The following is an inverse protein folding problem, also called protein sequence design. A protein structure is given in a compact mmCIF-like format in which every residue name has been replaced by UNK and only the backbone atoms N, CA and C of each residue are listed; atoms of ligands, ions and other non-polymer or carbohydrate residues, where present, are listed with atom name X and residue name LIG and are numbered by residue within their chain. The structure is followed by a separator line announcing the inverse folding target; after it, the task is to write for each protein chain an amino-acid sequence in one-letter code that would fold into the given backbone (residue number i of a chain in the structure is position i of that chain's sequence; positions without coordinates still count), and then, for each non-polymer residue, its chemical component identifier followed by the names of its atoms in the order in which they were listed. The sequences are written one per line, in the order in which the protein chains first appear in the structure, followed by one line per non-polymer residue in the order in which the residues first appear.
data_IF_097564465336
#
_entry.id   IF_097564465336
#
_cell.length_a   1.000
_cell.length_b   1.000
_cell.length_c   1.000
_cell.angle_alpha   90.00
_cell.angle_beta   90.00
_cell.angle_gamma   90.00
#
_symmetry.space_group_name_H-M   'P 1'
#
loop_
_entity.id
_entity.type
_entity.pdbx_description
1 polymer ?
#
# COMPACT_ATOMS: atom_id res chain seq x y z
N UNK A 1 -7.60 6.64 17.60
CA UNK A 1 -6.61 6.41 18.42
C UNK A 1 -7.21 5.89 19.72
N UNK A 2 -8.30 6.97 20.44
CA UNK A 2 -8.57 7.36 21.58
C UNK A 2 -9.22 5.62 22.20
N UNK A 3 -9.56 4.90 21.15
CA UNK A 3 -9.83 3.59 22.16
C UNK A 3 -9.13 2.62 22.57
N UNK A 4 -7.66 2.54 21.67
CA UNK A 4 -6.89 2.30 21.94
C UNK A 4 -5.82 2.35 23.16
N UNK A 5 -5.76 3.87 23.40
CA UNK A 5 -5.25 4.77 24.63
C UNK A 5 -5.95 4.08 25.53
N UNK A 6 -7.02 4.34 25.40
CA UNK A 6 -8.18 3.45 26.52
C UNK A 6 -7.91 2.40 27.45
N UNK A 7 -7.84 1.22 26.58
CA UNK A 7 -7.40 0.08 26.54
C UNK A 7 -6.53 -0.61 27.34
N UNK A 8 -5.00 0.51 27.05
CA UNK A 8 -3.60 0.73 26.88
C UNK A 8 -2.90 -0.61 27.16
N UNK A 9 -1.97 -1.16 27.25
CA UNK A 9 -1.06 -2.38 26.93
C UNK A 9 -0.92 -2.66 25.38
N UNK A 10 -0.88 -1.36 24.68
CA UNK A 10 -0.40 -1.79 23.57
C UNK A 10 0.57 -1.14 22.68
N UNK A 11 1.45 -0.95 21.95
CA UNK A 11 2.54 0.00 21.27
C UNK A 11 2.78 0.02 19.82
N UNK A 12 2.01 -0.68 19.26
CA UNK A 12 1.28 -0.53 18.15
C UNK A 12 0.39 -1.41 17.33
N UNK A 13 -0.91 -0.72 16.92
CA UNK A 13 -1.90 -1.61 16.52
C UNK A 13 -2.18 -1.50 14.66
N UNK A 14 -2.45 -2.68 13.86
CA UNK A 14 -3.17 -2.37 12.67
C UNK A 14 -4.14 -2.06 12.46
N UNK A 15 -4.23 -0.58 11.61
CA UNK A 15 -5.36 -0.36 11.47
C UNK A 15 -5.49 -0.01 9.53
N UNK A 16 -6.80 -0.62 9.26
CA UNK A 16 -7.06 -0.62 7.99
C UNK A 16 -7.52 0.29 7.29
N UNK A 17 -6.73 1.01 5.87
CA UNK A 17 -7.06 1.99 5.43
C UNK A 17 -7.51 1.69 3.81
N UNK A 18 -8.65 1.87 3.14
CA UNK A 18 -9.08 1.31 2.04
C UNK A 18 -8.70 2.58 1.04
N UNK A 19 -8.21 2.16 0.02
CA UNK A 19 -8.06 3.05 -1.60
C UNK A 19 -8.14 2.55 -2.68
N UNK A 20 -10.27 2.56 -2.65
CA UNK A 20 -10.62 1.79 -4.01
C UNK A 20 -10.16 2.87 -5.45
N UNK A 21 -8.80 2.53 -5.56
CA UNK A 21 -8.19 3.05 -6.97
C UNK A 21 -8.01 2.22 -7.44
N UNK A 22 -8.15 2.34 -9.22
CA UNK A 22 -8.03 0.71 -9.90
C UNK A 22 -8.10 1.41 -11.34
N UNK A 23 -7.96 2.89 -11.78
CA UNK A 23 -7.54 3.68 -13.28
C UNK A 23 -6.16 3.50 -13.66
N UNK A 24 -4.55 3.54 -12.46
CA UNK A 24 -3.39 3.57 -13.06
C UNK A 24 -2.94 1.75 -13.93
N UNK A 25 -4.51 0.82 -13.35
CA UNK A 25 -4.39 -0.26 -14.43
C UNK A 25 -3.66 -0.50 -15.24
N UNK A 26 -3.07 -1.62 -16.07
CA UNK A 26 -2.82 -1.35 -17.46
C UNK A 26 -3.91 -2.51 -18.36
N UNK A 27 -4.50 -3.47 -17.46
CA UNK A 27 -5.47 -4.33 -18.01
C UNK A 27 -6.57 -4.32 -17.85
N UNK A 28 -7.35 -4.49 -16.06
CA UNK A 28 -8.32 -4.67 -16.03
C UNK A 28 -8.29 -3.55 -14.62
N UNK A 29 -9.57 -2.60 -14.53
CA UNK A 29 -9.73 -2.00 -13.09
C UNK A 29 -10.43 -2.30 -11.93
N UNK A 30 -10.55 -3.69 -12.00
CA UNK A 30 -11.62 -4.31 -11.22
C UNK A 30 -10.59 -4.15 -9.49
N UNK A 31 -9.42 -3.93 -9.30
CA UNK A 31 -9.34 -3.80 -7.76
C UNK A 31 -9.55 -2.97 -7.29
N UNK A 32 -10.30 -1.44 -8.08
CA UNK A 32 -10.81 -0.16 -7.52
C UNK A 32 -11.80 -0.92 -6.79
N UNK A 33 -12.65 -1.87 -6.46
CA UNK A 33 -14.11 -2.79 -5.94
C UNK A 33 -13.42 -3.77 -4.57
N UNK A 34 -12.05 -3.45 -4.42
CA UNK A 34 -11.36 -5.14 -3.99
C UNK A 34 -11.56 -4.28 -2.16
N UNK A 35 -11.24 -3.46 -1.53
CA UNK A 35 -11.23 -2.93 -0.32
C UNK A 35 -12.76 -3.40 0.84
N UNK A 36 -14.22 -3.59 -0.07
CA UNK A 36 -15.24 -3.59 0.78
C UNK A 36 -15.48 -5.39 0.42
N UNK A 37 -14.54 -6.04 -0.22
CA UNK A 37 -14.98 -7.58 -0.77
C UNK A 37 -13.69 -7.91 0.49
N UNK A 38 -12.73 -7.79 0.53
CA UNK A 38 -11.48 -7.47 1.74
C UNK A 38 -11.91 -8.12 3.39
N UNK A 39 -13.02 -7.24 3.34
CA UNK A 39 -13.32 -6.79 4.73
C UNK A 39 -15.03 -7.47 5.37
N UNK A 40 -15.23 -8.01 4.13
CA UNK A 40 -16.38 -9.39 4.15
C UNK A 40 -15.52 -10.64 4.34
N UNK A 41 -14.72 -10.61 3.86
CA UNK A 41 -13.84 -12.21 3.92
C UNK A 41 -12.99 -12.46 5.49
N UNK A 42 -12.51 -10.89 6.07
CA UNK A 42 -12.16 -11.00 7.11
C UNK A 42 -13.10 -11.51 8.16
N UNK A 43 -14.21 -10.89 8.20
CA UNK A 43 -15.20 -11.10 9.02
C UNK A 43 -16.55 -12.04 8.76
N UNK A 44 -15.67 -13.14 7.75
CA UNK A 44 -16.91 -14.12 6.87
C UNK A 44 -17.47 -14.98 8.40
N UNK A 45 -18.71 -15.83 8.51
CA UNK A 45 -18.74 -16.20 9.04
C UNK A 45 -18.81 -17.94 9.48
N UNK A 46 -17.82 -18.39 8.29
CA UNK A 46 -17.36 -19.47 8.20
C UNK A 46 -16.00 -19.46 8.76
N UNK A 47 -14.99 -18.00 9.03
CA UNK A 47 -13.75 -18.41 10.06
C UNK A 47 -14.08 -17.99 10.76
N UNK A 48 -13.07 -18.08 12.15
CA UNK A 48 -12.90 -17.58 13.44
C UNK A 48 -11.86 -16.17 13.20
N UNK A 49 -11.92 -15.66 14.45
CA UNK A 49 -11.27 -14.46 14.76
C UNK A 49 -9.71 -14.23 14.94
N UNK A 50 -9.39 -15.74 15.52
CA UNK A 50 -7.78 -15.77 15.89
C UNK A 50 -7.13 -15.78 14.46
N UNK A 51 -5.84 -14.99 14.40
CA UNK A 51 -4.83 -15.40 13.34
C UNK A 51 -3.98 -16.71 13.78
N UNK A 52 -3.52 -16.93 13.06
CA UNK A 52 -2.38 -18.55 12.65
C UNK A 52 -1.69 -18.08 14.03
N UNK A 53 -1.00 -17.47 14.78
CA UNK A 53 -0.47 -17.08 16.20
C UNK A 53 -1.06 -16.94 17.38
N UNK A 54 -2.41 -17.01 17.22
CA UNK A 54 -3.48 -16.54 18.37
C UNK A 54 -3.53 -15.60 18.59
N UNK A 55 -3.55 -14.37 17.75
CA UNK A 55 -3.84 -13.04 18.20
C UNK A 55 -5.26 -12.74 17.96
N UNK A 56 -5.80 -12.06 18.55
CA UNK A 56 -7.51 -11.85 18.48
C UNK A 56 -8.09 -10.58 17.68
N UNK A 57 -8.26 -10.72 16.32
CA UNK A 57 -8.71 -9.78 15.63
C UNK A 57 -10.00 -8.65 16.40
N UNK A 58 -10.85 -9.34 17.05
CA UNK A 58 -11.64 -8.80 17.99
C UNK A 58 -11.32 -7.62 18.92
N UNK A 59 -9.89 -7.61 19.43
CA UNK A 59 -8.96 -7.11 20.02
C UNK A 59 -8.95 -5.96 19.05
N UNK A 60 -9.35 -4.27 19.54
CA UNK A 60 -8.88 -2.85 18.83
C UNK A 60 -7.62 -3.46 19.12
N UNK A 61 -6.74 -3.60 20.10
CA UNK A 61 -5.07 -3.56 20.21
C UNK A 61 -4.24 -4.35 18.60
N UNK A 62 -5.37 -4.97 18.59
CA UNK A 62 -4.66 -6.16 17.08
C UNK A 62 -5.33 -5.47 16.09
N UNK A 63 -6.17 -4.96 15.27
CA UNK A 63 -7.22 -4.99 14.40
C UNK A 63 -7.76 -3.42 14.50
N UNK A 64 -7.93 -2.65 13.87
CA UNK A 64 -8.75 -1.67 13.54
C UNK A 64 -9.20 -1.45 12.23
N UNK A 65 -10.31 -0.38 11.79
CA UNK A 65 -9.95 -0.16 10.76
C UNK A 65 -11.01 1.66 10.63
N UNK A 66 -10.59 2.63 9.83
CA UNK A 66 -10.62 3.38 9.18
C UNK A 66 -11.34 3.90 7.95
N UNK A 67 -11.75 2.85 7.78
CA UNK A 67 -12.68 3.16 6.14
C UNK A 67 -11.81 3.22 5.10
N UNK A 68 -12.72 3.95 4.25
CA UNK A 68 -11.85 4.13 2.70
C UNK A 68 -11.72 5.81 2.44
N UNK A 69 -10.65 5.58 1.51
CA UNK A 69 -10.41 6.93 0.90
C UNK A 69 -11.30 7.27 -0.13
N UNK A 70 -12.17 8.60 -0.52
CA UNK A 70 -13.48 8.36 -1.15
C UNK A 70 -12.57 8.94 -2.38
N UNK A 71 -12.19 7.96 -3.32
CA UNK A 71 -11.25 8.25 -4.59
C UNK A 71 -12.21 8.63 -5.29
N UNK A 72 -13.83 7.34 -5.65
CA UNK A 72 -14.33 8.35 -6.89
C UNK A 72 -14.57 9.81 -6.84
N UNK A 73 -15.23 10.17 -6.00
CA UNK A 73 -15.62 11.09 -5.16
C UNK A 73 -14.68 12.06 -5.83
N UNK A 74 -13.35 11.87 -4.77
CA UNK A 74 -12.58 12.86 -5.44
C UNK A 74 -12.42 13.11 -7.34
N UNK A 75 -12.08 11.95 -7.86
CA UNK A 75 -12.07 12.06 -8.89
C UNK A 75 -13.23 12.82 -9.88
N UNK A 76 -14.55 12.38 -9.39
CA UNK A 76 -15.84 13.48 -10.08
C UNK A 76 -15.84 14.90 -10.14
N UNK A 77 -15.03 15.21 -8.83
CA UNK A 77 -14.75 16.50 -8.70
C UNK A 77 -13.45 17.25 -9.78
N UNK A 78 -13.24 16.38 -10.31
CA UNK A 78 -11.72 16.47 -11.80
C UNK A 78 -10.50 17.13 -10.95
N UNK A 79 -10.65 16.13 -10.19
CA UNK A 79 -9.11 16.44 -9.47
C UNK A 79 -8.05 15.47 -10.21
N UNK A 80 -7.08 16.23 -10.38
CA UNK A 80 -5.98 15.33 -11.50
C UNK A 80 -5.42 14.33 -10.49
N UNK A 81 -4.62 13.47 -10.89
CA UNK A 81 -3.71 12.36 -10.32
C UNK A 81 -2.59 12.80 -9.10
N UNK A 82 -1.99 13.94 -9.52
CA UNK A 82 -0.43 14.16 -8.56
C UNK A 82 -1.67 14.64 -7.11
N UNK A 83 -2.70 15.46 -7.27
CA UNK A 83 -3.15 15.75 -6.19
C UNK A 83 -4.20 14.79 -5.91
N UNK A 84 -4.98 13.77 -6.35
CA UNK A 84 -5.17 12.45 -5.89
C UNK A 84 -4.32 11.89 -4.90
N UNK A 85 -3.24 11.74 -5.67
CA UNK A 85 -1.71 10.93 -4.76
C UNK A 85 -1.49 11.48 -3.47
N UNK A 86 -1.62 12.91 -3.39
CA UNK A 86 -1.47 13.72 -2.21
C UNK A 86 -2.38 13.67 -1.27
N UNK A 87 -3.63 13.22 -1.47
CA UNK A 87 -4.77 12.83 -0.67
C UNK A 87 -4.70 11.62 0.05
N UNK A 88 -4.29 10.96 -0.84
CA UNK A 88 -4.09 9.22 -0.40
C UNK A 88 -2.59 9.21 0.70
N UNK A 89 -1.85 10.37 0.68
CA UNK A 89 -0.09 10.26 1.10
C UNK A 89 -1.08 11.03 2.75
N UNK A 90 -1.93 12.07 2.73
CA UNK A 90 -2.22 12.67 3.98
C UNK A 90 -3.40 12.00 4.68
N UNK A 91 -4.19 11.11 3.75
CA UNK A 91 -4.97 9.90 4.69
C UNK A 91 -4.16 8.74 5.69
N UNK A 92 -2.95 8.36 4.64
CA UNK A 92 -1.94 7.69 5.57
C UNK A 92 -1.43 7.95 6.75
N UNK A 93 -1.28 9.34 6.34
CA UNK A 93 -0.33 10.54 7.86
C UNK A 93 -1.50 11.19 9.07
N UNK A 94 -2.82 10.97 8.38
CA UNK A 94 -3.88 11.16 9.50
C UNK A 94 -4.10 9.57 10.19
N UNK A 95 -3.89 8.47 9.61
CA UNK A 95 -3.92 7.64 10.54
C UNK A 95 -2.91 7.12 11.58
N UNK A 96 -1.21 7.66 10.74
CA UNK A 96 -0.31 7.37 11.82
C UNK A 96 -0.07 8.75 12.65
N UNK A 97 -1.06 9.47 12.77
CA UNK A 97 -1.18 11.05 13.64
C UNK A 97 -1.78 10.10 15.37
N UNK A 98 -2.75 9.38 15.12
CA UNK A 98 -3.25 8.72 15.77
C UNK A 98 -2.25 7.41 16.68
N UNK A 99 -1.76 7.87 17.53
CA UNK A 99 -0.78 7.12 18.39
C UNK A 99 -1.63 5.54 19.10
N UNK A 100 -1.63 4.61 18.80
CA UNK A 100 -0.41 3.64 18.33
C UNK A 100 -0.84 3.27 17.11
N UNK A 101 -1.69 4.04 16.40
CA UNK A 101 -2.08 3.33 14.81
C UNK A 101 -1.09 2.91 13.87
N UNK A 102 -1.01 1.88 13.31
CA UNK A 102 0.00 1.84 12.23
C UNK A 102 -1.03 1.66 11.15
N UNK A 103 -0.82 1.89 9.91
CA UNK A 103 -1.85 1.44 8.73
C UNK A 103 -1.26 0.52 7.71
N UNK A 104 -2.59 -0.31 7.36
CA UNK A 104 -2.47 -1.23 6.58
C UNK A 104 -3.16 -1.32 5.43
N UNK A 105 -2.85 -0.89 4.30
CA UNK A 105 -3.79 0.25 3.53
C UNK A 105 -3.87 -1.43 2.46
N UNK A 106 -5.60 -1.65 2.33
CA UNK A 106 -6.25 -2.51 1.39
C UNK A 106 -6.23 -1.75 -0.07
N UNK A 107 -5.64 -2.22 -0.46
CA UNK A 107 -5.76 -1.66 -2.30
C UNK A 107 -6.89 -1.51 -3.42
N UNK A 108 -6.87 -0.76 -4.41
CA UNK A 108 -7.08 -1.03 -5.31
C UNK A 108 -5.61 -1.71 -6.19
N UNK A 109 -5.31 -0.94 -7.19
CA UNK A 109 -3.95 -1.17 -7.89
C UNK A 109 -2.91 -0.88 -7.08
N UNK A 110 -1.82 -1.31 -7.75
CA UNK A 110 -0.19 -1.25 -7.20
C UNK A 110 0.10 0.00 -7.61
N UNK A 111 -0.31 1.16 -8.05
CA UNK A 111 0.04 2.47 -8.22
C UNK A 111 0.42 3.42 -6.95
N UNK A 112 -0.90 2.78 -5.72
CA UNK A 112 -1.32 3.36 -4.61
C UNK A 112 -0.10 3.37 -3.62
N UNK A 113 0.83 1.93 -3.84
CA UNK A 113 2.26 2.11 -3.03
C UNK A 113 3.13 3.21 -3.18
N UNK A 114 3.00 3.73 -4.14
CA UNK A 114 4.06 4.94 -4.03
C UNK A 114 3.31 5.94 -2.79
N UNK A 115 2.52 6.93 -2.66
CA UNK A 115 1.99 7.61 -2.08
C UNK A 115 1.62 7.08 -0.95
N UNK A 116 1.54 6.21 -0.39
CA UNK A 116 1.95 5.65 0.70
C UNK A 116 2.84 5.14 1.53
N UNK A 117 4.12 4.44 0.46
CA UNK A 117 5.46 4.45 1.37
C UNK A 117 5.92 5.95 1.47
N UNK A 118 5.30 6.70 0.60
CA UNK A 118 5.99 8.18 0.92
C UNK A 118 5.81 8.90 1.92
N UNK A 119 4.16 8.55 2.32
CA UNK A 119 3.77 9.42 3.35
C UNK A 119 4.67 8.67 4.71
N UNK A 120 4.78 7.30 4.53
CA UNK A 120 5.25 6.79 5.73
C UNK A 120 6.52 6.97 6.12
N UNK A 121 7.54 7.29 4.80
CA UNK A 121 8.63 7.42 5.02
C UNK A 121 8.70 8.82 5.39
N UNK A 122 8.55 10.16 4.91
CA UNK A 122 7.80 11.61 5.07
C UNK A 122 7.69 11.55 6.69
N UNK A 123 6.82 11.06 7.17
CA UNK A 123 6.62 10.94 8.77
C UNK A 123 7.22 10.41 9.83
N UNK A 124 8.05 9.39 9.25
CA UNK A 124 9.33 8.79 9.87
C UNK A 124 10.62 9.53 10.00
N UNK A 125 10.55 10.37 9.18
CA UNK A 125 11.63 11.15 8.84
C UNK A 125 12.94 10.52 8.34
N UNK A 126 12.63 9.34 7.54
CA UNK A 126 13.95 8.54 6.73
C UNK A 126 13.29 7.99 5.54
N UNK A 127 14.36 6.91 5.26
CA UNK A 127 13.65 5.64 4.35
C UNK A 127 13.56 4.61 4.67
N UNK A 128 13.07 3.60 4.42
CA UNK A 128 12.59 2.07 5.06
C UNK A 128 13.56 1.50 4.15
N UNK A 129 13.27 -0.10 4.59
CA UNK A 129 13.71 -1.32 3.95
C UNK A 129 12.20 -1.83 3.24
N UNK A 130 11.88 -2.50 2.38
CA UNK A 130 10.92 -2.81 1.36
C UNK A 130 11.05 -4.02 1.13
N UNK A 131 10.43 -5.37 1.75
CA UNK A 131 9.64 -6.22 1.01
C UNK A 131 8.55 -6.37 0.38
N UNK A 132 8.45 -6.79 -1.00
CA UNK A 132 7.84 -6.56 -2.28
C UNK A 132 7.66 -8.33 -2.50
N UNK A 133 6.52 -8.59 -2.39
CA UNK A 133 5.79 -9.85 -2.84
C UNK A 133 4.95 -9.76 -4.03
N UNK A 134 5.52 -9.77 -5.19
CA UNK A 134 4.89 -9.90 -6.39
C UNK A 134 5.49 -10.87 -7.44
N UNK A 135 4.58 -10.84 -8.58
CA UNK A 135 5.19 -11.81 -9.69
C UNK A 135 5.88 -10.47 -11.01
N UNK A 136 5.18 -9.20 -10.68
CA UNK A 136 6.17 -8.44 -11.43
C UNK A 136 7.15 -7.21 -10.55
N UNK A 137 7.85 -6.77 -11.46
CA UNK A 137 8.87 -5.97 -10.34
C UNK A 137 8.46 -4.32 -10.51
N UNK A 138 7.30 -4.02 -11.20
CA UNK A 138 6.43 -2.52 -11.04
C UNK A 138 7.54 -1.28 -10.74
N UNK A 139 8.72 -1.57 -12.45
CA UNK A 139 9.77 -0.39 -12.26
C UNK A 139 9.73 0.11 -13.23
N UNK A 140 8.84 -0.26 -13.82
CA UNK A 140 8.72 0.49 -15.33
C UNK A 140 9.24 2.15 -15.08
N UNK A 141 9.79 3.05 -15.91
CA UNK A 141 10.24 4.58 -15.88
C UNK A 141 8.56 5.27 -15.78
N UNK A 142 8.08 4.75 -17.01
CA UNK A 142 7.03 5.47 -17.38
C UNK A 142 5.77 4.26 -18.41
N UNK A 143 5.47 3.08 -17.85
CA UNK A 143 5.01 2.52 -18.45
C UNK A 143 3.68 3.28 -19.18
N UNK A 144 3.07 3.04 -20.67
CA UNK A 144 2.31 4.12 -21.30
C UNK A 144 2.45 4.96 -21.43
N UNK A 145 3.23 5.55 -20.87
CA UNK A 145 2.91 7.17 -20.65
C UNK A 145 2.92 7.72 -19.22
N UNK A 146 2.21 6.58 -18.24
CA UNK A 146 1.33 7.31 -17.15
C UNK A 146 2.85 7.16 -16.30
N UNK A 147 2.81 8.27 -15.18
CA UNK A 147 4.39 7.86 -14.18
C UNK A 147 3.02 6.98 -12.83
N UNK A 148 2.46 7.55 -13.11
CA UNK A 148 1.48 6.38 -11.92
C UNK A 148 0.63 5.20 -12.29
N UNK A 149 1.38 4.54 -13.35
CA UNK A 149 0.89 3.55 -13.57
C UNK A 149 1.37 2.52 -12.33
N UNK A 150 0.60 1.77 -11.77
CA UNK A 150 0.74 0.62 -11.11
C UNK A 150 1.79 -0.39 -11.43
N UNK A 151 2.41 -0.74 -12.69
CA UNK A 151 3.93 -0.79 -13.25
C UNK A 151 4.96 0.11 -13.03
N UNK A 152 4.80 1.18 -12.49
CA UNK A 152 5.73 2.03 -12.45
C UNK A 152 6.00 2.27 -11.01
N UNK A 153 4.98 1.96 -10.06
CA UNK A 153 5.18 2.84 -8.48
C UNK A 153 6.70 2.21 -7.57
N UNK A 154 7.15 1.34 -8.12
CA UNK A 154 8.18 1.31 -7.39
C UNK A 154 9.64 1.94 -8.15
N UNK A 155 9.17 2.21 -8.99
CA UNK A 155 10.11 3.69 -10.20
C UNK A 155 10.27 4.44 -9.32
N UNK A 156 8.71 5.43 -8.78
CA UNK A 156 8.84 6.62 -8.03
C UNK A 156 9.41 5.96 -6.25
N UNK A 157 8.92 5.24 -6.16
CA UNK A 157 9.55 4.92 -4.51
C UNK A 157 10.93 5.28 -4.89
N UNK A 158 11.81 4.65 -5.58
CA UNK A 158 13.04 4.43 -5.58
C UNK A 158 14.09 5.84 -6.08
N UNK A 159 13.21 6.51 -6.86
CA UNK A 159 13.71 7.84 -7.19
C UNK A 159 13.57 8.88 -6.23
N UNK A 160 12.27 8.82 -5.45
CA UNK A 160 12.16 9.77 -4.32
C UNK A 160 12.42 9.75 -3.06
N UNK A 161 13.70 8.57 -3.28
CA UNK A 161 14.66 7.77 -2.01
C UNK A 161 13.75 7.21 -0.97
N UNK A 162 12.73 7.29 -1.00
CA UNK A 162 12.02 6.45 0.60
C UNK A 162 12.55 5.07 1.03
N UNK A 163 13.28 4.72 0.03
CA UNK A 163 13.54 3.24 0.36
C UNK A 163 14.95 2.60 0.28
N UNK A 164 15.35 2.19 1.16
CA UNK A 164 17.18 1.72 1.23
C UNK A 164 17.36 0.74 0.28
N UNK A 165 16.60 -0.34 1.20
CA UNK A 165 16.62 -2.03 0.32
C UNK A 165 15.22 -2.20 -0.33
N UNK A 166 15.32 -2.81 -1.35
CA UNK A 166 13.59 -3.42 -2.40
C UNK A 166 14.06 -4.64 -2.44
N UNK A 167 13.03 -5.36 -1.63
CA UNK A 167 13.34 -7.06 -1.70
C UNK A 167 12.36 -7.25 -2.72
N UNK A 168 12.46 -7.71 -3.86
CA UNK A 168 11.47 -7.88 -4.59
C UNK A 168 11.42 -9.80 -5.05
N UNK A 169 9.91 -10.48 -4.34
CA UNK A 169 10.23 -12.04 -4.25
C UNK A 169 9.12 -12.45 -4.78
N UNK A 170 9.06 -13.33 -5.86
CA UNK A 170 8.01 -13.83 -6.62
C UNK A 170 8.27 -13.70 -7.91
N UNK A 171 9.49 -13.05 -8.23
CA UNK A 171 8.99 -12.53 -9.70
C UNK A 171 8.90 -13.29 -10.49
N UNK A 172 7.93 -13.40 -11.91
CA UNK A 172 8.04 -14.24 -12.74
C UNK A 172 7.41 -13.32 -14.25
N UNK A 173 7.46 -12.44 -14.07
CA UNK A 173 7.36 -11.63 -15.25
C UNK A 173 8.56 -10.25 -15.31
N UNK A 174 9.24 -10.16 -16.01
CA UNK A 174 10.80 -9.27 -15.81
C UNK A 174 10.90 -9.13 -17.40
N UNK A 175 10.90 -7.80 -17.61
CA UNK A 175 11.50 -7.56 -19.11
C UNK A 175 13.02 -7.06 -18.81
N UNK A 176 13.84 -6.72 -19.88
CA UNK A 176 15.58 -6.26 -19.79
C UNK A 176 15.33 -4.47 -19.40
N UNK A 177 14.07 -3.98 -19.53
CA UNK A 177 14.07 -2.66 -18.76
C UNK A 177 13.72 -2.72 -17.26
N UNK A 178 13.13 -4.25 -16.95
CA UNK A 178 12.58 -4.13 -15.28
C UNK A 178 13.99 -4.51 -14.55
N UNK A 179 15.20 -5.40 -15.38
CA UNK A 179 16.06 -5.65 -14.96
C UNK A 179 17.32 -4.91 -14.90
N UNK A 180 17.24 -3.82 -15.84
CA UNK A 180 18.13 -2.56 -15.72
C UNK A 180 17.76 -1.57 -14.94
N UNK A 181 16.39 -0.95 -14.67
CA UNK A 181 15.99 -0.28 -13.59
C UNK A 181 16.09 -1.13 -12.07
N UNK A 182 16.17 -2.72 -12.32
CA UNK A 182 16.66 -3.04 -10.95
C UNK A 182 18.08 -2.76 -9.96
N UNK A 183 19.17 -2.95 -11.58
CA UNK A 183 20.54 -2.51 -11.08
C UNK A 183 20.77 -1.45 -10.87
N UNK A 184 19.93 -0.57 -11.80
CA UNK A 184 19.96 1.47 -11.35
C UNK A 184 19.95 1.43 -10.05
N UNK A 185 18.57 0.90 -9.22
CA UNK A 185 18.24 1.69 -8.32
C UNK A 185 18.65 0.52 -7.26
N UNK A 186 19.37 -0.72 -7.20
CA UNK A 186 20.32 -1.47 -6.19
C UNK A 186 19.35 -2.55 -5.89
N UNK A 187 18.21 -2.69 -6.61
CA UNK A 187 17.02 -3.71 -6.00
C UNK A 187 18.12 -5.45 -5.95
N UNK A 188 17.45 -5.80 -5.42
CA UNK A 188 17.70 -7.54 -4.57
C UNK A 188 16.26 -8.04 -5.05
N UNK A 189 16.69 -8.73 -6.64
CA UNK A 189 15.56 -9.38 -7.65
C UNK A 189 15.38 -10.79 -7.46
N UNK A 190 14.55 -11.18 -6.59
CA UNK A 190 14.53 -12.60 -6.59
C UNK A 190 13.12 -13.39 -7.30
N UNK A 191 13.48 -14.07 -8.71
CA UNK A 191 13.25 -14.60 -9.57
C UNK A 191 12.36 -16.34 -9.10
N UNK A 192 11.57 -16.74 -9.47
CA UNK A 192 11.33 -17.78 -9.05
C UNK A 192 12.07 -19.19 -9.19
N UNK A 193 12.75 -19.07 -10.79
CA UNK A 193 13.94 -19.42 -11.38
C UNK A 193 15.01 -20.01 -10.28
#
# INVERSE_FOLDING_TARGET
GELLRALGGVKASASLLGVPLGHNSSFLQGPAFAPPRIREAIWCGSTNSSTEEGKELNDPRVLTDVGDVPIQEIRDCGVEDDRLMHVISESVKTVMEEDPLRPLVLGGDHSISYPVVRAVSEKLGGPVDILHLDAHPDIYDAFEGNTYSHASSFARIMEGGYARRLLQVGLRSITKEGREQGKRFGVEQYEMR
#
